data_IF_164195791721
#
_entry.id   IF_164195791721
#
_cell.length_a   1.000
_cell.length_b   1.000
_cell.length_c   1.000
_cell.angle_alpha   90.00
_cell.angle_beta   90.00
_cell.angle_gamma   90.00
#
_symmetry.space_group_name_H-M   'P 1'
#
loop_
_entity.id
_entity.type
_entity.pdbx_description
1 polymer ?
#
# COMPACT_ATOMS: atom_id res chain seq x y z
N UNK A 1 -9.78 -19.53 3.53
CA UNK A 1 -10.21 -18.31 4.64
C UNK A 1 -11.56 -19.26 4.51
N UNK A 2 -12.63 -19.19 3.91
CA UNK A 2 -13.53 -19.73 4.17
C UNK A 2 -13.91 -20.70 4.84
N UNK A 3 -13.51 -21.99 4.38
CA UNK A 3 -13.43 -23.40 4.51
C UNK A 3 -12.78 -23.46 6.46
N UNK A 4 -11.69 -22.66 6.89
CA UNK A 4 -10.98 -22.40 8.35
C UNK A 4 -12.01 -21.71 9.08
N UNK A 5 -12.91 -21.06 8.47
CA UNK A 5 -14.08 -20.45 9.43
C UNK A 5 -15.49 -21.85 9.40
N UNK A 6 -15.85 -22.26 8.56
CA UNK A 6 -16.61 -23.51 8.66
C UNK A 6 -15.96 -24.49 9.44
N UNK A 7 -15.00 -25.17 9.94
CA UNK A 7 -14.31 -25.80 10.41
C UNK A 7 -14.20 -25.25 11.88
N UNK A 8 -14.19 -23.60 11.89
CA UNK A 8 -14.03 -23.34 13.66
C UNK A 8 -13.06 -23.05 13.63
N UNK A 9 -11.91 -23.28 12.69
CA UNK A 9 -10.63 -23.28 12.84
C UNK A 9 -9.84 -21.72 12.84
N UNK A 10 -9.02 -21.51 14.06
CA UNK A 10 -8.29 -19.96 14.09
C UNK A 10 -8.19 -19.27 12.87
N UNK A 11 -7.90 -18.41 11.82
CA UNK A 11 -7.66 -18.04 10.54
C UNK A 11 -5.97 -17.68 10.78
N UNK A 12 -5.41 -17.44 11.49
CA UNK A 12 -3.86 -17.22 12.13
C UNK A 12 -3.29 -18.51 12.29
N UNK A 13 -3.87 -19.07 13.04
CA UNK A 13 -3.59 -20.24 13.09
C UNK A 13 -3.32 -21.09 11.90
N UNK A 14 -3.88 -21.33 11.24
CA UNK A 14 -4.49 -21.71 10.00
C UNK A 14 -3.28 -21.41 9.26
N UNK A 15 -3.21 -19.90 8.91
CA UNK A 15 -2.39 -19.27 8.35
C UNK A 15 -0.95 -19.44 8.81
N UNK A 16 0.00 -19.35 9.79
CA UNK A 16 0.91 -19.69 10.06
C UNK A 16 1.15 -20.77 9.97
N UNK A 17 0.42 -22.12 9.78
CA UNK A 17 0.84 -23.67 9.40
C UNK A 17 1.01 -23.20 7.94
N UNK A 18 0.85 -22.30 7.29
CA UNK A 18 0.41 -22.81 5.96
C UNK A 18 1.87 -22.16 5.71
N UNK A 19 2.60 -20.68 6.17
CA UNK A 19 3.64 -19.47 6.23
C UNK A 19 4.67 -20.22 7.11
N UNK A 20 4.51 -21.63 7.93
CA UNK A 20 6.05 -21.93 8.53
C UNK A 20 5.80 -23.37 7.94
N UNK A 21 4.78 -23.97 7.59
CA UNK A 21 5.36 -25.11 6.90
C UNK A 21 4.93 -26.30 8.58
N UNK A 22 4.21 -25.84 8.97
CA UNK A 22 4.39 -26.77 10.24
C UNK A 22 2.73 -26.97 10.35
N UNK A 23 2.40 -28.55 11.03
CA UNK A 23 1.01 -28.96 11.46
C UNK A 23 0.45 -27.71 12.34
N UNK A 24 -0.96 -27.75 11.42
CA UNK A 24 -1.95 -26.45 12.70
C UNK A 24 -2.22 -26.82 13.98
N UNK A 25 -1.91 -27.95 14.46
CA UNK A 25 -2.17 -27.87 16.20
C UNK A 25 -0.63 -27.42 16.66
N UNK A 26 0.54 -27.21 16.21
CA UNK A 26 1.90 -26.21 16.81
C UNK A 26 1.73 -24.88 16.43
N UNK A 27 0.57 -24.08 15.46
CA UNK A 27 0.30 -23.26 15.42
C UNK A 27 -0.48 -22.53 15.86
N UNK A 28 -1.19 -23.36 16.80
CA UNK A 28 -2.20 -23.20 18.03
C UNK A 28 -1.39 -22.26 19.19
N UNK A 29 -2.19 -20.99 19.95
CA UNK A 29 -2.13 -20.85 21.44
C UNK A 29 -2.18 -22.10 23.09
N UNK A 30 -3.75 -22.74 21.91
CA UNK A 30 -3.73 -23.87 23.04
C UNK A 30 -3.91 -24.97 21.74
N UNK A 31 -3.28 -26.06 22.19
CA UNK A 31 -3.49 -27.17 21.49
C UNK A 31 -5.04 -27.51 21.26
N UNK A 32 -5.65 -27.88 20.09
CA UNK A 32 -6.76 -28.47 19.98
C UNK A 32 -7.45 -29.36 20.63
N UNK A 33 -6.87 -30.39 20.56
CA UNK A 33 -7.47 -31.50 21.50
C UNK A 33 -7.26 -31.48 23.07
N UNK A 34 -6.11 -30.80 23.26
CA UNK A 34 -5.70 -31.25 24.54
C UNK A 34 -6.16 -30.18 25.49
N UNK A 35 -6.24 -29.21 25.08
CA UNK A 35 -6.48 -27.53 25.84
C UNK A 35 -5.04 -27.06 26.68
N UNK A 36 -3.87 -27.70 26.17
CA UNK A 36 -2.52 -27.14 26.72
C UNK A 36 -2.21 -26.00 25.71
N UNK A 37 -1.55 -24.96 26.84
CA UNK A 37 -0.87 -23.97 26.31
C UNK A 37 0.17 -24.11 25.53
N UNK A 38 0.44 -23.52 24.31
CA UNK A 38 1.61 -23.53 23.78
C UNK A 38 2.11 -22.19 23.61
N UNK A 39 3.36 -21.62 24.16
CA UNK A 39 3.99 -20.63 23.78
C UNK A 39 4.70 -20.52 22.18
N UNK A 40 5.18 -21.53 22.17
CA UNK A 40 5.75 -21.51 20.25
C UNK A 40 4.84 -21.38 19.54
N UNK A 41 3.33 -21.95 19.87
CA UNK A 41 2.05 -21.81 18.98
C UNK A 41 1.57 -20.38 18.78
N UNK A 42 1.62 -20.05 20.12
CA UNK A 42 1.19 -18.29 20.54
C UNK A 42 2.16 -17.35 19.23
N UNK A 43 3.50 -17.68 19.55
CA UNK A 43 4.11 -16.91 18.93
C UNK A 43 4.27 -16.96 17.72
N UNK A 44 3.67 -18.14 16.75
CA UNK A 44 3.96 -18.03 15.91
C UNK A 44 2.49 -17.65 15.01
N UNK A 45 1.75 -17.55 15.96
CA UNK A 45 -0.17 -16.96 15.07
C UNK A 45 0.16 -15.41 15.38
N UNK A 46 0.77 -15.05 16.56
CA UNK A 46 1.16 -13.42 16.73
C UNK A 46 2.44 -12.91 15.68
N UNK A 47 3.15 -13.96 14.73
CA UNK A 47 3.65 -13.22 14.01
C UNK A 47 3.05 -13.44 12.64
N UNK A 48 1.86 -14.28 12.07
CA UNK A 48 1.00 -14.90 11.23
C UNK A 48 0.25 -12.90 11.30
N UNK A 49 -0.29 -13.07 12.33
CA UNK A 49 -1.65 -12.20 12.60
C UNK A 49 -0.86 -10.75 11.85
N UNK A 50 0.61 -10.67 12.51
CA UNK A 50 0.99 -9.20 12.31
C UNK A 50 1.14 -8.97 10.78
N UNK A 51 1.93 -10.01 10.38
CA UNK A 51 1.83 -10.35 9.00
C UNK A 51 0.97 -9.87 7.84
N UNK A 52 -0.37 -10.71 8.48
CA UNK A 52 -1.46 -10.72 7.77
C UNK A 52 -2.33 -9.05 7.73
N UNK A 53 -2.48 -8.30 9.11
CA UNK A 53 -2.37 -7.41 9.19
C UNK A 53 -1.40 -6.14 8.53
N UNK A 54 -0.38 -6.26 9.06
CA UNK A 54 0.58 -5.52 7.98
C UNK A 54 0.19 -5.47 6.30
N UNK A 55 -0.38 -6.70 5.77
CA UNK A 55 -0.67 -6.53 4.54
C UNK A 55 -2.10 -5.99 3.65
N UNK A 56 -2.72 -6.31 5.02
CA UNK A 56 -4.28 -5.45 4.98
C UNK A 56 -4.27 -4.13 5.04
N UNK A 57 -3.04 -3.61 5.75
CA UNK A 57 -2.76 -2.22 5.67
C UNK A 57 -1.56 -1.21 4.99
N UNK A 58 -1.26 -2.42 4.40
CA UNK A 58 -0.29 -1.99 3.50
C UNK A 58 0.86 -1.53 3.76
N UNK A 59 1.47 -2.01 4.49
CA UNK A 59 3.07 -2.13 5.51
C UNK A 59 3.88 -2.50 4.43
N UNK A 60 4.85 -1.78 4.29
CA UNK A 60 6.31 -2.14 3.54
C UNK A 60 6.59 -3.71 4.77
N UNK A 61 7.41 -4.39 3.71
CA UNK A 61 7.93 -5.67 4.25
C UNK A 61 8.88 -5.28 5.10
N UNK A 62 9.87 -4.60 5.32
CA UNK A 62 11.11 -4.08 5.79
C UNK A 62 9.91 -3.37 7.63
N UNK A 63 9.34 -2.62 7.21
CA UNK A 63 8.43 -2.19 8.31
C UNK A 63 7.74 -3.37 8.74
N UNK A 64 7.70 -4.51 8.76
CA UNK A 64 6.95 -5.68 8.85
C UNK A 64 7.93 -6.20 9.63
N UNK A 65 9.14 -6.80 9.10
CA UNK A 65 10.03 -7.18 9.66
C UNK A 65 11.16 -6.51 11.08
N UNK A 66 10.85 -5.34 11.02
CA UNK A 66 11.16 -4.49 12.16
C UNK A 66 10.51 -5.05 12.89
N UNK A 67 8.72 -4.60 13.38
CA UNK A 67 7.71 -4.79 13.91
C UNK A 67 7.91 -6.44 14.75
N UNK A 68 8.39 -7.42 13.74
CA UNK A 68 8.44 -9.03 14.29
C UNK A 68 9.36 -9.27 15.12
N UNK A 69 10.91 -8.72 14.56
CA UNK A 69 11.98 -9.01 15.05
C UNK A 69 13.23 -7.81 15.49
N UNK A 70 12.40 -6.42 15.50
CA UNK A 70 13.36 -5.15 15.75
C UNK A 70 13.78 -5.52 17.53
N UNK A 71 13.31 -6.50 18.33
CA UNK A 71 13.88 -6.69 19.54
C UNK A 71 14.87 -7.51 19.57
N UNK A 72 15.35 -8.12 18.64
CA UNK A 72 16.53 -8.64 18.44
C UNK A 72 17.72 -8.08 17.67
N UNK A 73 18.51 -7.36 18.60
CA UNK A 73 19.82 -6.82 18.32
C UNK A 73 20.58 -7.46 17.75
N UNK A 74 20.35 -9.33 17.60
CA UNK A 74 21.70 -10.12 17.02
C UNK A 74 21.33 -9.71 15.59
N UNK A 75 19.91 -9.47 15.08
CA UNK A 75 19.54 -9.87 13.68
C UNK A 75 19.74 -8.74 12.84
N UNK A 76 20.66 -8.40 11.78
CA UNK A 76 20.45 -7.26 11.02
C UNK A 76 19.23 -7.02 10.39
N UNK A 77 19.27 -5.50 10.01
CA UNK A 77 17.77 -5.38 9.40
C UNK A 77 17.81 -6.31 7.60
N UNK A 78 18.43 -6.60 7.25
CA UNK A 78 18.74 -7.04 5.84
C UNK A 78 18.21 -8.52 6.40
N UNK A 79 18.42 -9.43 7.13
CA UNK A 79 17.77 -10.60 7.82
C UNK A 79 16.73 -10.52 8.26
N UNK A 80 16.08 -9.37 8.92
CA UNK A 80 14.66 -9.29 9.24
C UNK A 80 13.95 -9.04 8.16
N UNK A 81 14.52 -8.41 6.92
CA UNK A 81 13.26 -8.33 5.90
C UNK A 81 13.05 -9.62 5.12
N UNK A 82 14.30 -10.04 5.16
CA UNK A 82 14.21 -11.36 4.16
C UNK A 82 13.87 -12.42 5.25
N UNK A 83 13.54 -12.69 6.40
CA UNK A 83 12.42 -13.32 7.09
C UNK A 83 10.69 -12.95 6.91
N UNK A 84 10.80 -11.60 7.24
CA UNK A 84 9.49 -11.01 6.62
C UNK A 84 9.12 -11.23 5.28
N UNK A 85 9.86 -10.84 4.23
CA UNK A 85 9.24 -11.16 2.33
C UNK A 85 9.07 -12.75 2.53
N UNK A 86 10.02 -13.88 3.12
CA UNK A 86 9.03 -15.29 3.14
C UNK A 86 7.91 -15.43 3.36
N UNK A 87 7.37 -15.30 4.69
CA UNK A 87 6.37 -15.36 5.12
C UNK A 87 5.01 -14.17 4.37
N UNK A 88 5.48 -13.42 3.73
CA UNK A 88 4.80 -12.74 3.44
C UNK A 88 4.23 -12.97 1.79
N UNK A 89 5.54 -13.91 1.11
CA UNK A 89 5.23 -14.27 -0.10
C UNK A 89 4.70 -15.49 0.25
N UNK A 90 4.28 -16.45 1.27
CA UNK A 90 4.17 -17.61 1.62
C UNK A 90 2.23 -16.97 1.58
N UNK A 91 2.13 -16.26 2.15
CA UNK A 91 0.70 -15.86 2.39
C UNK A 91 -0.05 -15.31 1.50
N UNK A 92 0.52 -14.25 0.38
CA UNK A 92 -0.22 -13.85 -0.80
C UNK A 92 -0.29 -15.22 -1.88
N UNK A 93 0.52 -15.93 -1.81
CA UNK A 93 0.42 -17.20 -2.62
C UNK A 93 -0.44 -18.43 -1.89
N UNK A 94 -0.62 -18.40 -0.74
CA UNK A 94 -1.85 -19.03 -0.38
C UNK A 94 -3.39 -18.35 -0.47
N UNK A 95 -2.87 -16.82 -0.62
CA UNK A 95 -4.18 -16.29 -0.88
C UNK A 95 -4.34 -15.52 -2.10
N UNK A 96 -4.24 -15.97 -3.13
CA UNK A 96 -4.35 -15.00 -4.44
C UNK A 96 -5.19 -14.23 -4.64
N UNK A 97 -6.58 -14.65 -4.18
CA UNK A 97 -7.53 -13.63 -4.20
C UNK A 97 -7.16 -12.32 -3.55
N UNK A 98 -6.22 -11.95 -2.46
CA UNK A 98 -6.63 -11.14 -1.47
C UNK A 98 -5.15 -10.21 -2.32
N UNK A 99 -3.89 -10.75 -3.51
CA UNK A 99 -3.86 -9.81 -4.08
C UNK A 99 -4.23 -9.25 -4.73
N UNK A 100 -5.49 -9.93 -5.87
CA UNK A 100 -6.15 -9.39 -6.98
C UNK A 100 -6.59 -8.52 -6.06
N UNK A 101 -7.86 -8.35 -4.95
CA UNK A 101 -8.01 -7.91 -4.07
C UNK A 101 -7.48 -6.39 -3.88
N UNK A 102 -6.32 -6.17 -3.18
CA UNK A 102 -5.59 -5.10 -3.34
C UNK A 102 -4.93 -4.89 -5.15
N UNK A 103 -5.02 -5.25 -5.79
CA UNK A 103 -4.82 -4.59 -6.92
C UNK A 103 -5.93 -4.13 -7.89
N UNK A 104 -6.87 -4.87 -7.71
CA UNK A 104 -8.05 -3.91 -8.45
C UNK A 104 -8.36 -3.01 -7.56
N UNK A 105 -8.44 -2.51 -6.35
CA UNK A 105 -8.76 -1.47 -5.25
C UNK A 105 -7.44 -0.21 -5.80
N UNK A 106 -6.73 -0.71 -5.97
CA UNK A 106 -5.66 0.15 -6.42
C UNK A 106 -5.79 0.90 -7.89
N UNK A 107 -6.08 -0.09 -8.74
CA UNK A 107 -6.73 0.19 -10.07
C UNK A 107 -7.68 0.94 -10.69
N UNK A 108 -8.95 0.33 -10.06
CA UNK A 108 -9.89 1.18 -9.88
C UNK A 108 -10.18 2.43 -9.03
N UNK A 109 -8.76 3.12 -8.17
CA UNK A 109 -8.55 4.34 -7.57
C UNK A 109 -7.79 4.93 -8.54
N UNK A 110 -7.02 4.72 -9.18
CA UNK A 110 -6.39 5.65 -10.39
C UNK A 110 -7.15 5.89 -11.28
N UNK A 111 -7.99 5.10 -11.66
CA UNK A 111 -9.27 5.43 -12.97
C UNK A 111 -10.18 5.93 -12.74
N UNK A 112 -10.73 6.28 -11.39
CA UNK A 112 -11.58 6.56 -11.05
C UNK A 112 -12.34 7.93 -10.03
N UNK A 113 -10.80 7.74 -9.05
CA UNK A 113 -10.79 8.44 -7.83
C UNK A 113 -11.52 8.30 -6.38
N UNK A 114 -11.85 6.71 -6.66
CA UNK A 114 -11.90 6.65 -5.72
C UNK A 114 -12.29 4.92 -5.50
N UNK A 115 -12.51 4.27 -4.35
CA UNK A 115 -13.11 2.52 -4.24
C UNK A 115 -13.93 2.72 -3.85
N UNK A 116 -14.88 1.48 -4.10
CA UNK A 116 -15.83 0.83 -3.60
C UNK A 116 -15.97 -0.20 -2.75
N UNK A 117 -16.92 -0.04 -1.84
CA UNK A 117 -16.81 -1.12 -0.50
C UNK A 117 -18.07 -2.57 -0.99
N UNK A 118 -17.88 -3.25 -0.25
CA UNK A 118 -18.84 -4.53 -0.69
C UNK A 118 -20.22 -4.36 -0.23
N UNK A 119 -20.47 -2.94 -0.21
CA UNK A 119 -22.01 -2.32 0.45
C UNK A 119 -22.34 -1.55 -0.60
N UNK A 120 -21.53 -0.99 -1.41
CA UNK A 120 -21.67 0.08 -2.78
C UNK A 120 -21.45 1.50 -2.16
N UNK A 121 -20.52 1.35 -1.09
CA UNK A 121 -20.18 2.87 -0.48
C UNK A 121 -19.17 3.38 -1.22
N UNK A 122 -18.58 4.67 -1.66
CA UNK A 122 -17.50 5.16 -2.64
C UNK A 122 -16.78 5.78 -1.55
N UNK A 123 -15.31 5.68 -1.56
CA UNK A 123 -15.00 6.70 -0.66
C UNK A 123 -13.61 7.17 -1.53
N UNK A 124 -13.78 8.46 -2.02
CA UNK A 124 -12.92 9.15 -2.61
C UNK A 124 -11.36 9.30 -1.92
N UNK A 125 -10.34 9.25 -3.28
CA UNK A 125 -9.34 8.97 -2.57
C UNK A 125 -8.23 9.37 -4.47
N UNK A 126 -8.77 11.12 -4.00
CA UNK A 126 -7.93 11.70 -5.13
C UNK A 126 -6.30 11.50 -5.77
N UNK A 127 -5.45 11.30 -4.38
CA UNK A 127 -4.61 11.20 -4.32
C UNK A 127 -3.28 10.06 -5.05
N UNK A 128 -4.79 8.93 -5.48
CA UNK A 128 -3.97 7.82 -6.79
C UNK A 128 -4.26 8.64 -7.82
N UNK A 129 -4.39 9.33 -8.02
CA UNK A 129 -4.94 10.10 -9.88
C UNK A 129 -3.32 11.24 -9.44
N UNK A 130 -2.72 11.40 -8.91
CA UNK A 130 -1.71 12.33 -8.95
C UNK A 130 -0.82 12.05 -9.72
N UNK A 131 0.51 12.63 -10.44
CA UNK A 131 1.20 12.26 -10.71
C UNK A 131 2.64 12.35 -10.33
N UNK A 132 3.24 11.14 -10.14
CA UNK A 132 4.42 11.06 -9.40
C UNK A 132 5.57 12.39 -8.94
N UNK A 133 5.36 13.27 -10.17
CA UNK A 133 6.42 14.42 -10.32
C UNK A 133 5.39 15.40 -10.49
N UNK A 134 5.15 17.01 -10.30
CA UNK A 134 4.36 17.64 -10.74
C UNK A 134 5.27 18.74 -10.68
N UNK A 135 5.05 19.52 -12.32
CA UNK A 135 6.80 20.71 -11.92
C UNK A 135 5.91 22.02 -12.15
N UNK A 136 5.91 22.83 -11.41
CA UNK A 136 5.22 23.84 -11.49
C UNK A 136 6.57 25.38 -11.88
N UNK A 137 5.57 26.28 -12.28
CA UNK A 137 6.85 27.39 -12.35
C UNK A 137 6.48 28.53 -10.92
N UNK A 138 8.08 28.93 -10.43
CA UNK A 138 7.97 29.63 -9.23
C UNK A 138 8.25 31.35 -10.15
N UNK A 139 7.92 32.32 -9.23
CA UNK A 139 8.42 33.53 -9.71
C UNK A 139 9.68 33.89 -10.18
N UNK A 140 9.50 34.50 -11.41
CA UNK A 140 11.01 34.58 -11.79
C UNK A 140 11.12 33.61 -12.98
N UNK A 141 10.56 32.64 -13.31
CA UNK A 141 10.70 31.52 -14.33
C UNK A 141 9.95 32.34 -15.97
N UNK A 142 11.02 32.13 -17.06
CA UNK A 142 10.84 32.68 -18.46
C UNK A 142 10.46 31.25 -19.06
N UNK A 143 9.36 31.30 -19.95
CA UNK A 143 8.92 30.70 -20.28
C UNK A 143 9.89 30.48 -21.92
N UNK A 144 10.66 29.36 -22.29
CA UNK A 144 11.60 29.59 -23.42
C UNK A 144 10.40 29.55 -24.46
N UNK A 145 9.46 29.49 -24.97
CA UNK A 145 8.42 28.97 -26.07
C UNK A 145 7.57 30.73 -25.89
N UNK A 146 7.59 31.93 -25.17
CA UNK A 146 6.96 32.83 -25.13
C UNK A 146 8.05 34.21 -25.61
N UNK A 147 7.42 34.39 -26.81
CA UNK A 147 7.96 35.76 -28.10
C UNK A 147 7.83 37.05 -26.88
N UNK A 148 8.74 37.97 -26.22
CA UNK A 148 7.81 38.76 -25.95
C UNK A 148 6.99 40.47 -26.81
N UNK A 149 7.32 39.91 -28.13
CA UNK A 149 6.75 40.67 -29.26
C UNK A 149 5.26 40.46 -29.69
N UNK A 150 5.08 38.83 -29.16
CA UNK A 150 3.97 38.38 -29.61
C UNK A 150 2.74 38.07 -28.27
N UNK A 151 1.39 39.15 -28.65
CA UNK A 151 0.67 39.21 -27.26
C UNK A 151 -0.36 37.82 -27.44
N UNK A 152 -0.14 37.06 -28.18
CA UNK A 152 -0.84 35.89 -28.28
C UNK A 152 0.09 34.65 -27.45
N UNK A 153 0.97 34.71 -27.35
CA UNK A 153 2.47 33.58 -26.21
C UNK A 153 2.29 34.36 -24.69
N UNK A 154 1.99 35.90 -24.77
CA UNK A 154 2.01 36.37 -23.25
C UNK A 154 1.38 35.87 -22.40
N UNK A 155 -0.14 35.12 -22.51
CA UNK A 155 -1.12 34.59 -21.87
C UNK A 155 -0.21 33.55 -21.44
N UNK A 156 0.48 32.57 -21.99
CA UNK A 156 0.80 31.64 -21.19
C UNK A 156 2.65 31.82 -20.64
N UNK A 157 3.12 32.76 -20.07
CA UNK A 157 4.23 33.44 -19.52
C UNK A 157 4.08 32.76 -19.02
N UNK A 158 3.45 32.24 -17.60
CA UNK A 158 3.63 31.53 -16.25
C UNK A 158 3.69 30.31 -16.38
N UNK A 159 3.43 29.53 -17.72
CA UNK A 159 3.24 28.03 -17.47
C UNK A 159 4.56 27.20 -18.13
N UNK A 160 5.17 26.39 -17.41
CA UNK A 160 5.42 25.13 -18.04
C UNK A 160 5.25 24.57 -19.08
N UNK A 161 6.05 24.54 -20.30
CA UNK A 161 5.71 24.18 -21.97
C UNK A 161 5.17 22.67 -21.37
N UNK A 162 3.92 21.81 -22.15
CA UNK A 162 4.43 20.86 -22.13
C UNK A 162 5.33 19.70 -22.30
N UNK A 163 5.99 20.16 -23.57
CA UNK A 163 7.25 19.36 -23.65
C UNK A 163 8.01 19.22 -22.91
N UNK A 164 8.52 20.66 -22.43
CA UNK A 164 9.33 20.36 -20.88
C UNK A 164 9.05 19.69 -19.35
N UNK A 165 7.93 19.25 -19.41
CA UNK A 165 7.10 18.69 -18.39
C UNK A 165 7.08 17.56 -18.61
N UNK A 166 7.19 16.80 -19.68
CA UNK A 166 7.26 15.62 -20.44
C UNK A 166 8.54 14.79 -20.66
N UNK A 167 9.48 15.61 -20.88
CA UNK A 167 10.84 14.95 -20.68
C UNK A 167 11.35 15.53 -19.28
N UNK A 168 11.16 16.53 -18.42
CA UNK A 168 11.84 16.40 -16.95
C UNK A 168 10.64 14.93 -16.71
N UNK A 169 9.61 14.56 -17.01
CA UNK A 169 8.88 13.36 -16.01
C UNK A 169 9.24 12.15 -16.44
N UNK A 170 10.21 11.72 -17.61
CA UNK A 170 11.00 10.88 -18.33
C UNK A 170 12.04 10.42 -17.24
N UNK A 171 12.41 12.01 -17.27
CA UNK A 171 14.08 12.21 -16.18
C UNK A 171 14.14 11.61 -15.15
N UNK A 172 13.10 12.01 -14.59
CA UNK A 172 12.69 11.74 -13.63
C UNK A 172 12.48 10.59 -12.61
N UNK A 173 11.61 9.71 -13.78
CA UNK A 173 11.29 8.39 -13.75
C UNK A 173 12.33 7.51 -13.89
N UNK A 174 13.51 7.62 -14.68
CA UNK A 174 14.76 7.09 -14.86
C UNK A 174 15.46 7.30 -13.63
N UNK A 175 15.55 7.69 -12.73
CA UNK A 175 16.29 8.00 -11.47
C UNK A 175 15.89 6.57 -10.62
N UNK A 176 16.95 6.17 -10.11
CA UNK A 176 17.35 4.60 -9.56
C UNK A 176 17.65 5.18 -8.05
N UNK A 177 18.43 6.65 -7.37
CA UNK A 177 18.42 6.51 -6.29
C UNK A 177 18.20 8.21 -6.09
N UNK A 178 17.70 8.15 -4.77
CA UNK A 178 17.13 9.49 -4.07
C UNK A 178 17.87 10.85 -4.31
N UNK A 179 19.19 10.43 -3.88
CA UNK A 179 20.40 11.48 -4.40
C UNK A 179 20.23 12.30 -5.79
N UNK A 180 20.06 11.05 -6.75
CA UNK A 180 19.88 12.10 -8.35
C UNK A 180 18.40 12.88 -8.22
N UNK A 181 17.28 12.34 -8.09
CA UNK A 181 16.23 13.13 -7.36
C UNK A 181 16.00 14.48 -6.97
N UNK A 182 17.60 14.67 -5.38
CA UNK A 182 17.57 15.98 -5.13
C UNK A 182 18.08 16.84 -5.51
N UNK A 183 19.30 16.15 -6.46
CA UNK A 183 20.37 17.21 -6.93
C UNK A 183 19.61 17.80 -8.32
N UNK A 184 19.04 17.04 -8.71
CA UNK A 184 18.42 17.77 -10.09
C UNK A 184 16.84 18.36 -9.66
N UNK A 185 16.63 18.45 -8.55
CA UNK A 185 15.46 19.17 -8.22
C UNK A 185 15.76 20.41 -7.83
N UNK A 186 17.51 20.74 -6.82
CA UNK A 186 18.14 21.97 -6.84
C UNK A 186 18.19 22.74 -8.28
N UNK A 187 18.68 21.82 -8.91
CA UNK A 187 18.86 23.03 -10.55
C UNK A 187 17.77 23.30 -11.12
N UNK A 188 16.79 22.59 -11.04
CA UNK A 188 15.42 23.04 -11.21
C UNK A 188 15.11 24.09 -10.43
N UNK A 189 15.47 24.09 -9.26
CA UNK A 189 14.90 25.51 -8.47
C UNK A 189 16.27 26.77 -8.60
N UNK A 190 16.89 26.51 -9.56
CA UNK A 190 17.88 27.72 -9.95
C UNK A 190 16.89 28.37 -11.30
N UNK A 191 16.52 27.26 -11.93
CA UNK A 191 15.63 27.22 -13.47
C UNK A 191 14.54 28.03 -13.43
N UNK A 192 14.35 28.34 -11.23
CA UNK A 192 12.86 28.66 -11.05
C UNK A 192 11.84 27.79 -11.43
N UNK A 193 12.15 26.32 -11.25
CA UNK A 193 11.18 25.21 -11.57
C UNK A 193 10.76 25.00 -10.39
N UNK A 194 9.75 24.57 -9.42
CA UNK A 194 9.49 24.10 -8.27
C UNK A 194 9.34 22.50 -8.61
N UNK A 195 9.35 21.24 -8.05
CA UNK A 195 9.62 20.21 -8.06
C UNK A 195 8.52 19.57 -6.67
N UNK A 196 7.53 19.04 -6.92
CA UNK A 196 6.41 18.69 -5.93
C UNK A 196 6.43 17.08 -6.43
N UNK A 197 7.29 16.05 -5.54
CA UNK A 197 7.62 14.74 -4.98
C UNK A 197 5.83 14.13 -4.79
N UNK A 198 5.08 13.12 -4.95
CA UNK A 198 4.42 13.42 -4.73
C UNK A 198 4.19 10.77 -4.30
N UNK A 199 5.21 10.92 -4.54
CA UNK A 199 4.97 9.32 -4.37
C UNK A 199 4.85 8.98 -2.79
N UNK A 200 4.74 9.45 -1.95
CA UNK A 200 4.67 9.37 -0.35
C UNK A 200 3.27 9.27 -0.33
N UNK A 201 2.56 10.94 -1.11
CA UNK A 201 0.74 10.25 -1.52
C UNK A 201 0.31 9.30 -1.77
N UNK A 202 0.81 8.96 -2.75
CA UNK A 202 0.44 7.97 -4.32
C UNK A 202 0.48 6.64 -3.12
N UNK A 203 1.43 6.59 -2.26
CA UNK A 203 2.20 5.29 -1.58
C UNK A 203 0.89 5.02 -0.36
N UNK A 204 0.70 6.39 0.51
CA UNK A 204 -0.48 6.38 1.69
C UNK A 204 -2.20 6.27 0.90
N UNK A 205 -1.93 6.89 0.12
CA UNK A 205 -3.58 6.15 -0.89
C UNK A 205 -3.53 4.90 -0.99
N UNK A 206 -2.55 4.56 -2.10
CA UNK A 206 -2.30 2.78 -2.18
C UNK A 206 -3.01 2.16 -0.70
N UNK A 207 -2.54 2.03 0.11
CA UNK A 207 -3.33 1.44 1.58
C UNK A 207 -3.52 2.42 1.83
N UNK A 208 -4.61 3.40 1.63
CA UNK A 208 -5.91 3.47 1.88
C UNK A 208 -6.82 2.64 1.48
N UNK A 209 -6.63 2.80 -0.21
CA UNK A 209 -7.68 1.91 -1.18
C UNK A 209 -7.73 0.16 -0.67
N UNK A 210 -6.55 -0.43 -0.13
CA UNK A 210 -6.92 -1.49 0.56
C UNK A 210 -8.07 -1.10 2.37
N UNK A 211 -7.66 -0.19 2.63
CA UNK A 211 -8.09 -0.45 4.17
C UNK A 211 -9.67 -0.09 4.26
N UNK A 212 -9.85 0.75 2.92
CA UNK A 212 -11.21 1.41 2.78
C UNK A 212 -12.12 0.02 2.34
N UNK A 213 -11.88 -0.72 1.90
CA UNK A 213 -12.87 -1.95 1.35
C UNK A 213 -12.88 -2.93 2.69
N UNK A 214 -11.82 -3.12 3.61
CA UNK A 214 -11.63 -3.70 4.61
C UNK A 214 -12.39 -3.46 5.60
N UNK A 215 -11.99 -2.19 5.92
CA UNK A 215 -12.61 -1.41 6.80
C UNK A 215 -14.59 -1.03 6.90
N UNK A 216 -14.64 -0.53 5.78
CA UNK A 216 -15.74 0.07 5.02
C UNK A 216 -17.13 -0.57 5.15
N UNK A 217 -16.74 -2.29 5.71
CA UNK A 217 -17.44 -3.05 6.68
C UNK A 217 -17.87 -2.65 7.81
N UNK A 218 -17.43 -1.93 8.87
CA UNK A 218 -17.66 -1.31 10.43
C UNK A 218 -17.84 -0.51 10.66
N UNK A 219 -18.31 0.47 9.53
CA UNK A 219 -18.79 1.69 9.74
C UNK A 219 -20.43 1.78 9.59
N UNK A 220 -20.85 0.36 9.37
CA UNK A 220 -22.77 0.44 9.44
C UNK A 220 -23.08 -0.51 10.50
N UNK A 221 -23.76 -0.16 11.80
CA UNK A 221 -23.78 -0.50 13.11
C UNK A 221 -24.93 -1.74 12.78
N UNK A 222 -25.74 -1.13 11.79
CA UNK A 222 -27.25 -1.61 11.11
C UNK A 222 -26.85 -2.84 9.69
N UNK A 223 -25.93 -3.15 9.42
CA UNK A 223 -25.50 -4.01 8.13
C UNK A 223 -25.25 -5.69 9.08
N UNK A 224 -25.36 -6.00 10.23
CA UNK A 224 -25.38 -7.05 10.56
C UNK A 224 -26.46 -7.85 11.06
N UNK A 225 -27.78 -7.09 10.72
CA UNK A 225 -29.10 -7.98 10.44
C UNK A 225 -29.13 -8.50 9.09
N UNK A 226 -28.56 -7.89 7.98
CA UNK A 226 -29.17 -7.73 6.41
C UNK A 226 -28.15 -9.04 6.28
N UNK A 227 -27.04 -9.63 7.08
CA UNK A 227 -26.43 -10.28 6.62
C UNK A 227 -26.88 -11.82 7.19
N UNK A 228 -27.49 -12.17 8.39
CA UNK A 228 -28.23 -13.13 8.75
C UNK A 228 -29.49 -13.26 8.29
N UNK A 229 -30.10 -12.40 7.55
CA UNK A 229 -32.09 -12.83 6.66
C UNK A 229 -31.06 -13.16 5.05
N UNK A 230 -30.00 -12.88 4.31
CA UNK A 230 -29.55 -13.01 3.01
C UNK A 230 -28.94 -14.23 3.21
N UNK A 231 -28.87 -15.44 4.16
CA UNK A 231 -27.51 -16.65 3.91
C UNK A 231 -29.09 -17.83 3.57
N UNK A 232 -30.24 -17.27 3.70
CA UNK A 232 -31.43 -18.50 3.64
C UNK A 232 -31.78 -18.18 2.47
N UNK A 233 -31.25 -18.34 1.02
CA UNK A 233 -32.31 -18.80 0.09
C UNK A 233 -30.92 -19.55 -0.91
#
# INVERSE_FOLDING_TARGET
MIQSFKDGKDIYSAIASLAFNLPYEKCCEFHPETGEYQEDGKARRGEAKTIVLGICYGRSVPSIGDQLYGKDKTMSDEEKTKKAQAIYDAVLEAFPNLKKLMHDAQAQARKYGYVETILGRRRHIPDMQLPEFEFKPMKGYINPDVDPLDISTLSNSDQIPQRIVDELTKEFKGYKYFGQIVKRTKELAEEHIRVINNRQKIQDASRQCVNSIIQGRQLCPNSLNLITQGCIA
#
